data_IF_023605388923
#
_entry.id   IF_023605388923
#
_cell.length_a   1.000
_cell.length_b   1.000
_cell.length_c   1.000
_cell.angle_alpha   90.00
_cell.angle_beta   90.00
_cell.angle_gamma   90.00
#
_symmetry.space_group_name_H-M   'P 1'
#
loop_
_entity.id
_entity.type
_entity.pdbx_description
1 polymer ?
#
# COMPACT_ATOMS: atom_id res chain seq x y z
N UNK A 1 -6.03 -17.08 17.20
CA UNK A 1 -6.36 -17.33 15.68
C UNK A 1 -5.65 -19.56 15.96
N UNK A 2 -7.19 -19.66 15.30
CA UNK A 2 -6.54 -21.69 14.96
C UNK A 2 -5.42 -21.71 13.88
N UNK A 3 -4.67 -21.58 13.50
CA UNK A 3 -3.72 -21.35 12.79
C UNK A 3 -2.58 -20.69 12.61
N UNK A 4 -1.35 -21.62 12.79
CA UNK A 4 0.45 -21.30 13.06
C UNK A 4 0.41 -20.12 11.14
N UNK A 5 -0.04 -19.38 11.17
CA UNK A 5 0.42 -17.90 9.99
C UNK A 5 0.13 -16.94 10.42
N UNK A 6 1.25 -16.35 9.26
CA UNK A 6 0.76 -14.87 9.64
C UNK A 6 1.84 -14.14 10.41
N UNK A 7 2.15 -13.30 11.18
CA UNK A 7 3.41 -12.75 11.87
C UNK A 7 3.51 -13.49 13.09
N UNK A 8 2.92 -14.80 13.28
CA UNK A 8 3.48 -15.75 14.63
C UNK A 8 4.74 -16.41 13.49
N UNK A 9 5.16 -16.92 12.67
CA UNK A 9 6.12 -17.37 11.76
C UNK A 9 7.14 -16.62 11.98
N UNK A 10 7.28 -15.49 12.34
CA UNK A 10 8.54 -14.93 12.46
C UNK A 10 8.95 -15.67 14.06
N UNK A 11 8.57 -16.39 14.96
CA UNK A 11 9.05 -17.06 15.83
C UNK A 11 9.59 -17.97 15.34
N UNK A 12 9.25 -19.20 14.22
CA UNK A 12 9.80 -19.82 13.23
C UNK A 12 10.67 -19.67 12.21
N UNK A 13 11.97 -19.12 12.35
CA UNK A 13 12.49 -18.48 10.67
C UNK A 13 12.76 -19.44 9.59
N UNK A 14 13.43 -21.07 10.14
CA UNK A 14 13.62 -22.16 9.56
C UNK A 14 12.22 -22.71 8.82
N UNK A 15 11.12 -22.47 9.49
CA UNK A 15 9.46 -22.79 8.30
C UNK A 15 9.73 -22.17 7.31
N UNK A 16 9.48 -20.87 7.42
CA UNK A 16 9.93 -19.47 6.60
C UNK A 16 10.63 -19.68 5.53
N UNK A 17 12.07 -19.98 5.77
CA UNK A 17 12.90 -20.49 4.76
C UNK A 17 12.28 -21.52 4.13
N UNK A 18 11.70 -22.93 4.50
CA UNK A 18 11.73 -23.89 3.84
C UNK A 18 10.34 -23.59 3.01
N UNK A 19 9.17 -22.51 3.28
CA UNK A 19 8.25 -21.92 2.52
C UNK A 19 8.80 -21.50 1.22
N UNK A 20 9.62 -20.48 1.42
CA UNK A 20 10.58 -19.86 0.53
C UNK A 20 11.43 -21.10 -0.92
N UNK A 21 12.33 -21.58 -0.33
CA UNK A 21 12.54 -22.85 -1.18
C UNK A 21 11.81 -23.52 -1.67
N UNK A 22 10.81 -24.39 -0.60
CA UNK A 22 9.47 -24.87 -1.76
C UNK A 22 8.97 -23.90 -2.84
N UNK A 23 8.74 -23.06 -2.59
CA UNK A 23 8.40 -22.42 -3.61
C UNK A 23 9.32 -21.78 -4.99
N UNK A 24 10.56 -21.40 -4.96
CA UNK A 24 11.49 -21.54 -5.56
C UNK A 24 12.05 -22.91 -6.34
N UNK A 25 11.78 -23.67 -5.91
CA UNK A 25 11.72 -25.13 -6.64
C UNK A 25 10.56 -25.41 -7.74
N UNK A 26 9.56 -24.77 -7.75
CA UNK A 26 8.64 -25.06 -8.34
C UNK A 26 8.01 -23.54 -9.36
N UNK A 27 8.85 -22.82 -9.44
CA UNK A 27 8.70 -21.40 -10.19
C UNK A 27 10.30 -20.84 -10.37
N UNK A 28 9.98 -20.04 -11.38
CA UNK A 28 11.36 -19.23 -11.55
C UNK A 28 10.88 -17.57 -11.15
N UNK A 29 10.08 -17.32 -10.67
CA UNK A 29 9.28 -16.07 -10.35
C UNK A 29 10.18 -15.97 -8.62
N UNK A 30 10.21 -14.27 -8.64
CA UNK A 30 10.95 -13.53 -7.62
C UNK A 30 10.13 -14.01 -6.46
N UNK A 31 10.63 -15.00 -5.35
CA UNK A 31 9.96 -14.81 -3.77
C UNK A 31 10.38 -13.65 -2.76
N UNK A 32 9.57 -12.61 -2.72
CA UNK A 32 9.57 -12.05 -1.67
C UNK A 32 9.29 -12.03 -0.65
N UNK A 33 9.33 -11.50 0.62
CA UNK A 33 9.22 -11.73 2.11
C UNK A 33 8.51 -10.29 2.19
N UNK A 34 7.63 -10.20 3.13
CA UNK A 34 6.86 -9.08 3.30
C UNK A 34 6.60 -9.61 5.48
N UNK A 35 7.05 -8.88 6.12
CA UNK A 35 7.26 -8.90 7.58
C UNK A 35 7.04 -7.69 8.36
N UNK A 36 7.50 -8.17 9.59
CA UNK A 36 7.21 -6.99 10.68
C UNK A 36 8.97 -6.48 11.10
N UNK A 37 9.13 -6.34 12.11
CA UNK A 37 9.89 -6.03 12.53
C UNK A 37 10.45 -7.37 14.04
N UNK A 38 9.19 -7.48 14.56
CA UNK A 38 9.76 -8.88 15.36
C UNK A 38 7.96 -8.97 16.04
N UNK A 39 7.94 -9.96 16.44
CA UNK A 39 6.48 -10.24 17.21
C UNK A 39 6.54 -10.78 18.54
N UNK A 40 5.93 -10.34 19.53
CA UNK A 40 5.39 -10.89 20.99
C UNK A 40 6.72 -10.21 21.75
N UNK A 41 7.56 -11.55 21.67
CA UNK A 41 8.60 -11.43 22.88
C UNK A 41 9.54 -11.25 22.18
N UNK A 42 10.01 -11.07 21.31
CA UNK A 42 10.89 -10.73 20.21
C UNK A 42 11.29 -9.15 20.33
N UNK A 43 12.31 -9.26 21.05
CA UNK A 43 12.78 -7.44 21.77
C UNK A 43 13.89 -6.78 20.94
N UNK A 44 14.82 -7.74 20.61
CA UNK A 44 16.35 -7.55 20.20
C UNK A 44 16.54 -7.43 19.03
N UNK A 45 17.32 -6.31 17.99
CA UNK A 45 17.55 -6.41 17.25
C UNK A 45 18.06 -7.39 15.89
N UNK A 46 19.26 -8.18 17.18
CA UNK A 46 19.56 -9.74 16.56
C UNK A 46 18.99 -10.80 16.36
N UNK A 47 17.60 -10.62 16.84
CA UNK A 47 16.36 -11.53 16.75
C UNK A 47 15.81 -11.39 15.11
N UNK A 48 15.78 -9.68 14.51
CA UNK A 48 15.79 -9.68 13.67
C UNK A 48 16.72 -9.99 12.46
N UNK A 49 17.64 -9.75 12.85
CA UNK A 49 19.24 -10.67 11.65
C UNK A 49 19.44 -11.23 11.33
N UNK A 50 18.61 -12.77 12.61
CA UNK A 50 18.46 -14.17 12.26
C UNK A 50 17.43 -14.44 11.85
N UNK A 51 15.94 -13.81 11.31
CA UNK A 51 15.06 -14.06 11.03
C UNK A 51 15.63 -13.85 9.36
N UNK A 52 15.65 -12.45 9.15
CA UNK A 52 16.45 -12.43 7.76
C UNK A 52 17.58 -12.81 7.27
N UNK A 53 18.62 -13.59 8.06
CA UNK A 53 19.84 -13.91 7.79
C UNK A 53 19.07 -15.50 7.08
N UNK A 54 18.01 -16.30 7.90
CA UNK A 54 17.59 -17.32 7.46
C UNK A 54 16.79 -17.95 6.45
N UNK A 55 16.01 -16.41 6.44
CA UNK A 55 15.10 -16.55 4.75
C UNK A 55 15.99 -16.31 3.86
N UNK A 56 16.76 -15.63 3.70
CA UNK A 56 17.73 -15.23 2.77
C UNK A 56 18.46 -16.46 2.37
N UNK A 57 18.95 -17.17 3.36
CA UNK A 57 20.05 -18.77 3.00
C UNK A 57 18.91 -19.44 2.15
N UNK A 58 17.42 -19.43 2.50
CA UNK A 58 16.75 -20.17 1.43
C UNK A 58 16.44 -19.87 -0.14
N UNK A 59 17.38 -18.23 -0.39
CA UNK A 59 17.14 -17.94 -1.44
C UNK A 59 15.95 -16.29 -1.54
N UNK A 60 15.77 -15.77 -0.22
CA UNK A 60 14.51 -14.35 -0.80
C UNK A 60 16.32 -13.80 -0.25
N UNK A 61 16.10 -12.66 -1.65
CA UNK A 61 16.51 -11.38 -1.07
C UNK A 61 15.98 -10.24 -1.14
N UNK A 62 14.55 -10.14 -1.40
CA UNK A 62 13.47 -9.03 -1.45
C UNK A 62 12.49 -9.03 0.25
N UNK A 63 13.31 -8.15 0.87
CA UNK A 63 12.32 -8.43 2.42
C UNK A 63 11.41 -6.73 2.29
N UNK A 64 10.10 -6.88 2.58
CA UNK A 64 9.74 -5.93 2.64
C UNK A 64 8.94 -5.96 4.21
N UNK A 65 9.81 -4.79 5.13
CA UNK A 65 9.73 -4.69 6.46
C UNK A 65 8.76 -3.71 6.80
N UNK A 66 7.65 -4.16 7.52
CA UNK A 66 6.71 -3.30 8.51
C UNK A 66 7.45 -2.91 9.81
N UNK A 67 7.68 -1.88 9.80
CA UNK A 67 8.65 -0.89 11.06
C UNK A 67 7.87 -0.73 12.48
N UNK A 68 7.17 -2.01 12.71
CA UNK A 68 6.39 -2.42 14.11
C UNK A 68 6.52 -3.60 14.29
N UNK A 69 6.34 -4.08 15.30
CA UNK A 69 6.06 -5.34 16.27
C UNK A 69 4.72 -5.65 15.92
N UNK A 70 4.41 -6.81 16.12
CA UNK A 70 3.21 -7.09 16.02
C UNK A 70 2.94 -7.57 17.68
N UNK A 71 1.81 -7.43 18.25
CA UNK A 71 1.44 -7.73 19.47
C UNK A 71 0.62 -8.81 19.11
N UNK A 72 0.52 -10.37 19.21
CA UNK A 72 -0.30 -10.90 18.97
C UNK A 72 -1.20 -11.73 20.24
N UNK A 73 -1.12 -10.98 21.43
CA UNK A 73 -1.76 -10.93 22.40
C UNK A 73 -2.67 -9.95 23.03
N UNK A 74 -3.64 -9.14 23.29
CA UNK A 74 -4.35 -7.93 23.14
C UNK A 74 -4.36 -7.39 22.08
N UNK A 75 -4.22 -7.65 20.62
CA UNK A 75 -4.54 -6.15 19.90
C UNK A 75 -5.29 -6.85 18.93
N UNK A 76 -6.18 -6.47 18.52
CA UNK A 76 -7.14 -6.78 17.02
C UNK A 76 -5.69 -6.11 15.40
N UNK A 77 -6.02 -6.93 14.63
CA UNK A 77 -5.24 -6.65 13.70
C UNK A 77 -5.30 -5.06 12.93
N UNK A 78 -6.33 -4.53 13.37
CA UNK A 78 -6.02 -3.17 13.15
C UNK A 78 -5.29 -2.23 13.94
N UNK A 79 -5.57 -3.19 15.50
CA UNK A 79 -4.66 -1.93 16.62
C UNK A 79 -3.20 -2.28 16.36
N UNK A 80 -2.78 -2.91 16.06
CA UNK A 80 -1.73 -3.46 15.41
C UNK A 80 -1.09 -3.33 14.32
N UNK A 81 -1.36 -2.19 13.70
CA UNK A 81 -1.23 -1.03 12.48
C UNK A 81 -0.58 -0.06 12.67
N UNK A 82 -1.26 0.49 14.40
CA UNK A 82 -1.21 2.02 14.75
C UNK A 82 -0.81 2.26 16.32
N UNK A 83 -0.89 1.01 17.10
CA UNK A 83 -0.59 1.00 18.45
C UNK A 83 1.09 0.96 19.01
N UNK A 84 1.45 -0.32 18.47
CA UNK A 84 3.00 -0.62 18.26
C UNK A 84 3.83 0.74 17.94
N UNK A 85 5.00 0.97 18.48
CA UNK A 85 5.39 2.10 18.07
C UNK A 85 6.06 1.57 16.46
N UNK A 86 6.71 2.79 16.30
CA UNK A 86 7.08 2.74 14.96
C UNK A 86 9.23 2.63 15.41
N UNK A 87 9.75 2.09 14.70
CA UNK A 87 11.03 1.74 14.59
C UNK A 87 11.53 1.92 13.32
N UNK A 88 12.14 2.94 12.54
CA UNK A 88 12.54 2.78 11.40
C UNK A 88 14.02 2.36 11.14
N UNK A 89 14.49 2.76 12.04
CA UNK A 89 16.19 2.60 12.59
C UNK A 89 16.59 1.25 12.23
N UNK A 90 15.81 -0.28 12.88
CA UNK A 90 16.19 -1.45 12.56
C UNK A 90 15.80 -1.74 11.08
N UNK A 91 14.72 -0.87 10.27
CA UNK A 91 15.28 -1.39 9.00
C UNK A 91 16.28 -0.76 7.67
N UNK A 92 16.48 0.43 8.45
CA UNK A 92 17.98 1.15 8.38
C UNK A 92 19.07 0.13 8.36
N UNK A 93 19.00 0.07 9.59
CA UNK A 93 20.42 -0.92 9.65
C UNK A 93 20.13 -2.25 9.01
N UNK A 94 18.75 -3.15 9.19
CA UNK A 94 19.44 -3.81 8.38
C UNK A 94 19.54 -4.33 6.67
N UNK A 95 19.28 -2.37 5.93
CA UNK A 95 19.59 -2.33 4.73
C UNK A 95 21.40 -2.24 4.89
N UNK A 96 21.70 -1.35 5.91
CA UNK A 96 23.26 -1.49 6.43
C UNK A 96 23.96 -2.69 6.50
N UNK A 97 23.52 -3.88 6.72
CA UNK A 97 24.33 -5.12 7.18
C UNK A 97 23.85 -5.90 6.07
N UNK A 98 22.64 -5.77 5.29
CA UNK A 98 23.08 -6.55 4.23
C UNK A 98 22.69 -5.93 3.00
N UNK A 99 23.79 -5.04 2.53
CA UNK A 99 23.92 -4.45 1.22
C UNK A 99 23.28 -4.80 0.09
N UNK A 100 23.42 -5.81 -0.52
CA UNK A 100 23.25 -6.63 -1.48
C UNK A 100 21.80 -7.35 -1.23
N UNK A 101 20.91 -7.38 0.05
CA UNK A 101 19.81 -7.34 -0.31
C UNK A 101 19.15 -6.09 -0.86
N UNK A 102 17.58 -6.51 -1.57
CA UNK A 102 17.02 -5.40 -1.10
C UNK A 102 15.41 -5.17 -0.59
N UNK A 103 15.56 -4.14 0.21
CA UNK A 103 14.88 -3.62 1.57
C UNK A 103 14.06 -2.60 1.19
N UNK A 104 12.87 -3.09 1.49
CA UNK A 104 11.36 -2.05 1.45
C UNK A 104 11.41 -1.72 2.39
N UNK A 105 10.68 -0.47 3.23
CA UNK A 105 10.52 -0.18 4.22
C UNK A 105 8.62 -0.12 4.16
N UNK A 106 8.21 -0.38 5.19
CA UNK A 106 6.27 0.20 5.17
C UNK A 106 6.55 0.60 6.50
N UNK A 107 5.23 1.22 6.92
CA UNK A 107 4.81 1.37 8.16
C UNK A 107 4.48 3.21 8.13
N UNK A 108 3.13 3.70 8.56
CA UNK A 108 3.32 5.50 9.07
C UNK A 108 3.65 6.51 7.86
N UNK A 109 3.94 5.88 6.80
CA UNK A 109 4.04 6.71 5.64
C UNK A 109 3.28 7.04 5.08
N UNK A 110 2.40 8.14 5.04
CA UNK A 110 1.22 9.11 4.60
C UNK A 110 1.38 9.66 3.71
N UNK A 111 2.83 10.70 3.11
CA UNK A 111 3.12 11.59 2.35
C UNK A 111 3.90 10.78 1.00
N UNK A 112 4.28 11.08 0.50
CA UNK A 112 5.17 11.22 -0.77
C UNK A 112 6.80 11.59 -0.08
N UNK A 113 6.74 12.83 0.86
CA UNK A 113 7.64 13.13 0.94
C UNK A 113 8.54 12.23 1.87
N UNK A 114 7.43 11.81 3.14
CA UNK A 114 7.99 10.44 4.01
C UNK A 114 8.57 9.99 3.30
N UNK A 115 8.41 9.12 2.18
CA UNK A 115 8.44 8.01 1.07
C UNK A 115 9.67 8.30 0.56
N UNK A 116 10.06 9.67 0.07
CA UNK A 116 11.26 10.39 -0.56
C UNK A 116 12.29 9.88 0.37
N UNK A 117 12.24 10.75 1.61
CA UNK A 117 13.33 10.75 3.05
C UNK A 117 13.48 9.44 3.13
N UNK A 118 12.62 7.93 3.09
CA UNK A 118 13.22 7.00 3.69
C UNK A 118 13.82 6.09 2.33
N UNK A 119 13.76 6.61 1.01
CA UNK A 119 14.54 5.75 -0.61
C UNK A 119 15.87 6.66 -0.39
N UNK A 120 16.34 7.26 0.69
CA UNK A 120 17.66 7.60 0.81
C UNK A 120 18.24 6.32 1.21
N UNK A 121 17.57 6.07 2.45
CA UNK A 121 17.91 4.98 3.42
C UNK A 121 17.88 2.85 2.87
N UNK A 122 17.12 2.77 2.43
CA UNK A 122 16.69 1.64 1.60
C UNK A 122 16.11 1.52 0.05
N UNK A 123 16.07 0.42 -0.23
CA UNK A 123 15.29 0.49 -1.90
C UNK A 123 14.29 0.36 -2.38
N UNK A 124 13.75 0.50 -1.22
CA UNK A 124 11.73 0.78 -1.56
C UNK A 124 10.92 1.16 -0.58
N UNK A 125 9.69 1.58 -0.58
CA UNK A 125 8.88 2.60 0.37
C UNK A 125 7.67 1.77 -0.25
N UNK A 126 6.87 1.13 0.77
CA UNK A 126 5.60 0.49 0.76
C UNK A 126 4.18 1.36 1.08
N UNK A 127 4.13 1.72 0.82
CA UNK A 127 2.48 2.70 0.98
C UNK A 127 1.60 1.63 1.12
N UNK A 128 0.77 1.97 1.94
CA UNK A 128 -0.64 1.25 2.76
C UNK A 128 -1.89 1.44 2.59
N UNK A 129 -2.20 1.98 3.83
CA UNK A 129 -3.86 2.78 3.69
C UNK A 129 -4.15 3.78 2.98
N UNK A 130 -3.21 4.68 2.77
CA UNK A 130 -2.95 6.49 2.20
C UNK A 130 -3.80 6.02 0.75
N UNK A 131 -2.79 5.51 0.42
CA UNK A 131 -3.09 5.54 -1.88
C UNK A 131 -4.16 4.66 -0.95
N UNK A 132 -5.32 4.14 -0.39
CA UNK A 132 -6.61 3.38 -0.86
C UNK A 132 -7.57 4.87 -0.26
N UNK A 133 -7.22 5.87 0.63
CA UNK A 133 -7.79 6.46 1.06
C UNK A 133 -7.61 7.56 0.24
N UNK A 134 -6.47 7.88 -0.31
CA UNK A 134 -6.10 9.11 -1.49
C UNK A 134 -5.35 8.52 -2.64
N UNK A 135 -6.25 7.81 -3.05
CA UNK A 135 -5.68 7.44 -4.14
C UNK A 135 -5.03 8.23 -5.79
N UNK A 136 -5.75 9.65 -5.47
CA UNK A 136 -4.69 10.98 -6.15
C UNK A 136 -3.27 11.41 -5.98
N UNK A 137 -3.03 11.18 -4.93
CA UNK A 137 -1.67 10.99 -4.17
C UNK A 137 -0.53 10.36 -5.06
N UNK A 138 -1.28 8.89 -5.72
CA UNK A 138 -0.20 8.64 -6.66
C UNK A 138 -0.03 9.45 -8.07
N UNK A 139 -0.58 10.38 -8.12
CA UNK A 139 -0.56 11.05 -9.80
C UNK A 139 0.90 11.46 -9.61
N UNK A 140 1.52 11.76 -9.02
CA UNK A 140 3.46 12.19 -8.56
C UNK A 140 4.30 11.47 -8.29
N UNK A 141 3.86 10.21 -8.43
CA UNK A 141 4.51 9.05 -7.99
C UNK A 141 5.86 9.67 -9.50
N UNK A 142 5.25 9.36 -10.44
CA UNK A 142 6.24 9.45 -11.64
C UNK A 142 7.31 10.27 -11.76
N UNK A 143 6.53 11.90 -11.44
CA UNK A 143 7.15 12.55 -11.66
C UNK A 143 8.47 12.98 -10.41
N UNK A 144 7.59 13.01 -8.79
CA UNK A 144 8.60 12.83 -7.83
C UNK A 144 9.37 12.06 -7.69
N UNK A 145 9.24 10.58 -7.98
CA UNK A 145 10.01 9.27 -7.54
C UNK A 145 10.82 8.74 -8.75
N UNK A 146 10.50 8.41 -9.34
CA UNK A 146 10.82 8.03 -10.25
C UNK A 146 11.74 9.13 -11.77
N UNK A 147 11.08 10.69 -11.49
CA UNK A 147 11.76 11.46 -12.11
C UNK A 147 11.46 11.47 -13.64
N UNK A 148 10.62 11.07 -13.95
CA UNK A 148 9.29 11.16 -15.20
C UNK A 148 8.79 12.67 -15.79
N UNK A 149 9.06 12.75 -16.94
CA UNK A 149 8.34 13.90 -17.41
C UNK A 149 6.92 13.53 -17.91
N UNK A 150 5.60 13.45 -17.07
CA UNK A 150 4.67 12.87 -17.43
C UNK A 150 4.24 13.92 -16.75
N UNK A 151 3.02 14.27 -17.89
CA UNK A 151 1.57 15.07 -17.34
C UNK A 151 1.00 14.56 -16.28
N UNK A 152 0.36 15.17 -15.63
CA UNK A 152 -0.17 14.74 -14.12
C UNK A 152 -1.83 14.93 -14.80
N UNK A 153 -2.41 13.69 -14.71
CA UNK A 153 -4.07 13.54 -15.00
C UNK A 153 -4.61 14.51 -14.01
N UNK A 154 -5.66 15.03 -14.55
CA UNK A 154 -6.69 15.25 -13.63
C UNK A 154 -7.89 14.41 -12.88
N UNK A 155 -8.11 15.07 -11.52
CA UNK A 155 -8.86 13.78 -11.09
C UNK A 155 -10.34 13.93 -12.03
N UNK A 156 -10.88 14.41 -12.59
CA UNK A 156 -11.75 14.32 -13.85
C UNK A 156 -11.21 13.29 -14.65
N UNK A 157 -10.05 13.52 -15.23
CA UNK A 157 -9.60 12.87 -16.76
C UNK A 157 -9.18 11.57 -15.82
N UNK A 158 -8.46 11.23 -14.58
CA UNK A 158 -8.57 9.93 -13.60
C UNK A 158 -10.08 9.19 -13.75
N UNK A 159 -11.16 9.96 -13.60
CA UNK A 159 -12.65 9.43 -13.43
C UNK A 159 -13.21 9.05 -14.19
N UNK A 160 -12.87 9.88 -15.95
CA UNK A 160 -12.84 9.44 -17.16
C UNK A 160 -12.41 7.94 -17.66
N UNK A 161 -11.38 7.78 -17.80
CA UNK A 161 -10.28 6.64 -17.93
C UNK A 161 -11.28 5.57 -17.39
N UNK A 162 -11.92 5.38 -15.52
CA UNK A 162 -12.30 4.89 -15.02
C UNK A 162 -13.59 4.63 -15.24
N UNK A 163 -14.37 4.92 -15.78
CA UNK A 163 -15.77 5.20 -16.44
C UNK A 163 -15.48 4.19 -16.99
N UNK A 164 -14.71 4.66 -18.17
CA UNK A 164 -14.52 3.52 -19.62
C UNK A 164 -14.28 1.70 -18.95
N UNK A 165 -13.23 1.78 -17.99
CA UNK A 165 -13.00 0.31 -17.26
C UNK A 165 -14.26 -0.51 -16.92
N UNK A 166 -15.09 0.63 -15.87
CA UNK A 166 -16.50 0.55 -15.40
C UNK A 166 -17.57 -0.13 -16.48
N UNK A 167 -17.70 0.24 -17.60
CA UNK A 167 -18.36 -0.13 -18.66
C UNK A 167 -17.93 -1.66 -19.08
N UNK A 168 -16.40 -1.42 -19.46
CA UNK A 168 -16.22 -3.13 -19.97
C UNK A 168 -16.42 -3.50 -18.88
N UNK A 169 -16.18 -3.68 -17.61
CA UNK A 169 -16.76 -4.95 -16.92
C UNK A 169 -18.19 -5.00 -16.01
N UNK A 170 -18.94 -3.99 -16.14
CA UNK A 170 -20.38 -3.77 -16.16
C UNK A 170 -20.88 -4.78 -17.37
N UNK A 171 -20.49 -4.67 -18.67
CA UNK A 171 -20.87 -5.68 -19.84
C UNK A 171 -20.40 -6.91 -19.34
N UNK A 172 -19.48 -7.21 -18.90
CA UNK A 172 -19.49 -8.75 -18.10
C UNK A 172 -20.08 -9.09 -16.42
N UNK A 173 -21.12 -8.44 -16.55
CA UNK A 173 -21.25 -8.78 -15.24
C UNK A 173 -21.10 -8.37 -13.81
N UNK A 174 -20.32 -7.67 -14.00
CA UNK A 174 -19.35 -7.24 -12.86
C UNK A 174 -20.41 -5.75 -12.09
N UNK A 175 -20.80 -6.06 -10.70
CA UNK A 175 -21.84 -4.52 -10.18
C UNK A 175 -20.80 -3.32 -9.99
N UNK A 176 -21.66 -2.25 -10.58
CA UNK A 176 -21.01 -1.28 -10.73
C UNK A 176 -19.94 -0.91 -9.24
N UNK A 177 -21.08 -0.54 -8.05
CA UNK A 177 -21.05 -0.65 -6.89
C UNK A 177 -19.80 -1.17 -6.14
N UNK A 178 -19.33 -2.66 -6.92
CA UNK A 178 -17.74 -3.16 -6.48
C UNK A 178 -16.73 -2.80 -6.87
N UNK A 179 -16.63 -1.92 -7.87
CA UNK A 179 -15.96 -0.97 -8.63
C UNK A 179 -15.44 0.03 -7.94
N UNK A 180 -16.98 1.17 -8.17
CA UNK A 180 -16.71 2.33 -7.52
C UNK A 180 -16.21 2.57 -5.86
N UNK A 181 -16.50 1.66 -4.98
CA UNK A 181 -16.35 1.30 -3.32
C UNK A 181 -14.60 1.96 -3.48
N UNK A 182 -14.24 1.12 -4.54
CA UNK A 182 -12.35 1.60 -4.39
C UNK A 182 -12.40 2.99 -4.43
N UNK A 183 -12.86 4.14 -5.40
CA UNK A 183 -12.60 5.04 -5.73
C UNK A 183 -12.99 6.39 -4.88
N UNK A 184 -13.90 6.37 -3.71
CA UNK A 184 -14.32 7.23 -2.87
C UNK A 184 -13.04 8.52 -1.99
N UNK A 185 -12.25 7.78 -1.97
CA UNK A 185 -11.21 8.91 -1.79
C UNK A 185 -10.64 9.61 -3.14
N UNK A 186 -10.70 9.84 -3.89
CA UNK A 186 -10.26 10.14 -5.68
C UNK A 186 -10.27 11.70 -5.22
N UNK A 187 -11.84 12.22 -5.00
CA UNK A 187 -11.60 13.84 -4.44
C UNK A 187 -11.16 14.11 -2.62
N UNK A 188 -10.32 12.98 -1.82
CA UNK A 188 -10.04 13.51 -0.84
C UNK A 188 -9.41 15.06 -1.01
N UNK A 189 -9.80 15.83 0.47
CA UNK A 189 -9.02 17.22 0.44
C UNK A 189 -9.39 18.11 -0.49
N UNK A 190 -10.51 18.09 -1.59
CA UNK A 190 -11.20 18.65 -2.47
C UNK A 190 -12.76 19.02 -1.89
N UNK A 191 -12.83 20.57 -1.91
CA UNK A 191 -14.38 20.87 -2.07
C UNK A 191 -15.35 19.98 -2.79
N UNK A 192 -16.30 19.87 -2.04
CA UNK A 192 -17.65 18.65 -2.28
C UNK A 192 -16.90 17.29 -2.10
N UNK A 193 -15.99 16.69 -1.37
CA UNK A 193 -15.54 15.83 -1.62
C UNK A 193 -16.53 14.30 -0.80
N UNK A 194 -17.36 15.03 0.10
CA UNK A 194 -18.61 14.29 0.89
C UNK A 194 -19.52 14.08 -0.23
N UNK A 195 -20.30 14.73 -0.80
CA UNK A 195 -20.92 14.39 -1.87
C UNK A 195 -20.53 13.63 -2.91
N UNK A 196 -19.20 13.44 -3.49
CA UNK A 196 -18.94 12.42 -4.24
C UNK A 196 -18.70 10.85 -3.64
N UNK A 197 -18.33 10.97 -2.24
CA UNK A 197 -18.51 9.93 -1.31
C UNK A 197 -20.05 9.34 -1.54
N UNK A 198 -20.94 10.47 -0.96
CA UNK A 198 -22.56 9.97 -0.46
C UNK A 198 -23.28 9.59 -2.08
N UNK A 199 -22.79 10.29 -3.23
CA UNK A 199 -23.15 9.80 -4.34
C UNK A 199 -22.87 8.54 -5.14
N UNK A 200 -21.43 7.55 -4.07
CA UNK A 200 -21.09 6.82 -4.81
C UNK A 200 -21.46 5.44 -3.58
N UNK A 201 -21.71 5.75 -2.16
CA UNK A 201 -22.18 5.28 -1.32
C UNK A 201 -23.50 4.81 -1.25
N UNK A 202 -24.41 5.52 -2.26
CA UNK A 202 -25.83 4.72 -2.37
C UNK A 202 -26.21 2.91 -2.38
N UNK A 203 -27.42 3.08 -2.01
CA UNK A 203 -27.56 1.81 -1.68
C UNK A 203 -27.77 0.90 -4.08
N UNK A 204 -27.91 2.13 -4.84
CA UNK A 204 -27.77 1.71 -5.94
C UNK A 204 -26.82 2.66 -6.46
N UNK A 205 -25.71 2.32 -6.84
CA UNK A 205 -24.24 3.32 -7.90
C UNK A 205 -25.33 2.64 -9.40
N UNK A 206 -25.25 3.99 -10.39
CA UNK A 206 -25.32 4.02 -11.99
C UNK A 206 -23.94 4.41 -12.13
N UNK A 207 -23.78 4.63 -13.54
CA UNK A 207 -22.82 5.48 -14.49
C UNK A 207 -23.35 6.57 -14.33
N UNK A 208 -24.52 7.05 -15.01
CA UNK A 208 -25.06 8.60 -14.90
C UNK A 208 -24.89 9.31 -14.04
N UNK A 209 -24.08 8.53 -12.18
CA UNK A 209 -23.68 9.31 -10.86
C UNK A 209 -22.50 9.76 -11.04
N UNK A 210 -21.72 8.93 -11.89
CA UNK A 210 -20.26 9.73 -12.28
C UNK A 210 -19.89 10.82 -13.25
N UNK A 211 -21.19 10.78 -14.64
CA UNK A 211 -21.40 11.94 -15.10
C UNK A 211 -21.81 13.01 -14.61
N UNK A 212 -22.80 13.01 -13.85
CA UNK A 212 -23.61 13.76 -13.05
C UNK A 212 -22.64 14.78 -12.38
N UNK A 213 -21.61 14.04 -11.96
CA UNK A 213 -20.47 14.51 -10.73
C UNK A 213 -19.32 15.30 -12.12
N UNK A 214 -18.69 14.59 -12.90
CA UNK A 214 -18.11 14.84 -13.72
C UNK A 214 -18.79 16.76 -14.78
N UNK A 215 -19.94 16.37 -14.71
CA UNK A 215 -20.62 18.03 -15.14
C UNK A 215 -20.54 19.14 -13.95
N UNK A 216 -20.89 18.37 -12.65
CA UNK A 216 -20.94 19.48 -11.57
C UNK A 216 -19.22 19.91 -11.36
N UNK A 217 -18.67 19.19 -11.54
CA UNK A 217 -17.12 19.88 -11.47
C UNK A 217 -16.84 21.06 -12.69
N UNK A 218 -17.44 20.27 -13.89
CA UNK A 218 -16.90 21.53 -14.93
C UNK A 218 -17.88 22.93 -14.61
N UNK A 219 -19.08 22.78 -14.13
CA UNK A 219 -19.37 23.80 -14.04
C UNK A 219 -19.09 24.54 -12.86
N UNK A 220 -18.55 24.21 -11.79
CA UNK A 220 -17.70 24.73 -10.57
C UNK A 220 -16.44 25.31 -11.30
N UNK A 221 -15.91 24.85 -12.05
CA UNK A 221 -14.55 25.76 -12.95
C UNK A 221 -14.95 26.89 -14.05
N UNK A 222 -15.48 26.82 -14.89
CA UNK A 222 -16.45 27.88 -15.49
C UNK A 222 -17.12 29.16 -14.81
N UNK A 223 -17.51 28.94 -13.14
CA UNK A 223 -17.76 30.15 -12.38
C UNK A 223 -16.33 30.34 -11.58
N UNK A 224 -15.26 29.89 -11.59
CA UNK A 224 -14.10 29.80 -10.93
C UNK A 224 -13.04 31.12 -11.93
N UNK A 225 -13.11 30.65 -12.91
CA UNK A 225 -12.66 31.02 -14.12
C UNK A 225 -13.27 32.33 -15.10
N UNK A 226 -14.49 33.24 -14.51
CA UNK A 226 -15.42 33.37 -14.79
C UNK A 226 -15.78 35.26 -14.32
N UNK A 227 -15.18 35.16 -13.35
CA UNK A 227 -14.94 35.96 -12.08
C UNK A 227 -13.51 36.86 -11.98
#
# INVERSE_FOLDING_TARGET
QSGSFGACLMNTPQVVAQCVDAMKQVSDLPVTLKSRIGVDDMESYEELVDFVTTVNKAGCDTFIIHARKAWLKGLSPKENRTIPPLNYDWVYQIKQDFPELTIGINGGINHLEDALSHLEKVDSAMLGRVVYHQPYLLCDVDAKIYQQNTSNLSREQVLLNFIEYIKVQSDQGVPIRSMTRHILGLYHGQPNAKKFKQLLSGKVVELKHLYEWLDFKNSEQDHENGG
#
